data_IF_869593979960
#
_entry.id   IF_869593979960
#
_cell.length_a   1.000
_cell.length_b   1.000
_cell.length_c   1.000
_cell.angle_alpha   90.00
_cell.angle_beta   90.00
_cell.angle_gamma   90.00
#
_symmetry.space_group_name_H-M   'P 1'
#
loop_
_entity.id
_entity.type
_entity.pdbx_description
1 polymer ?
#
# COMPACT_ATOMS: atom_id res chain seq x y z
N UNK A 1 -30.58 -38.63 -12.94
CA UNK A 1 -30.73 -37.95 -14.79
C UNK A 1 -29.32 -37.06 -14.88
N UNK A 2 -28.65 -37.78 -15.37
CA UNK A 2 -27.08 -37.43 -15.53
C UNK A 2 -26.85 -36.41 -17.04
N UNK A 3 -26.39 -35.09 -16.57
CA UNK A 3 -26.03 -34.27 -17.52
C UNK A 3 -24.72 -34.30 -18.73
N UNK A 4 -25.13 -34.91 -19.53
CA UNK A 4 -23.92 -35.01 -20.60
C UNK A 4 -23.22 -33.68 -21.01
N UNK A 5 -22.15 -33.64 -20.62
CA UNK A 5 -21.25 -33.28 -20.77
C UNK A 5 -20.80 -33.11 -22.21
N UNK A 6 -20.74 -32.49 -23.02
CA UNK A 6 -20.59 -32.66 -24.34
C UNK A 6 -19.08 -32.34 -24.37
N UNK A 7 -18.02 -33.43 -24.70
CA UNK A 7 -16.71 -33.01 -25.28
C UNK A 7 -16.66 -32.45 -26.67
N UNK A 8 -16.40 -31.04 -26.40
CA UNK A 8 -16.17 -30.84 -27.65
C UNK A 8 -14.80 -30.91 -28.44
N UNK A 9 -14.69 -31.68 -29.47
CA UNK A 9 -13.46 -32.46 -30.22
C UNK A 9 -12.65 -31.13 -30.45
N UNK A 10 -11.25 -30.84 -30.27
CA UNK A 10 -10.40 -29.86 -30.22
C UNK A 10 -10.05 -30.60 -31.95
N UNK A 11 -10.66 -29.68 -32.61
CA UNK A 11 -10.17 -29.59 -34.31
C UNK A 11 -8.78 -28.71 -33.99
N UNK A 12 -7.98 -29.03 -34.20
CA UNK A 12 -6.28 -28.44 -34.52
C UNK A 12 -6.64 -27.55 -36.05
N UNK A 13 -7.50 -26.63 -35.64
CA UNK A 13 -7.36 -25.59 -37.19
C UNK A 13 -6.39 -25.00 -37.09
N UNK A 14 -5.88 -25.02 -38.34
CA UNK A 14 -4.24 -24.35 -38.83
C UNK A 14 -4.58 -22.97 -37.82
N UNK A 15 -3.48 -22.58 -37.40
CA UNK A 15 -3.60 -21.33 -36.94
C UNK A 15 -4.20 -19.88 -37.85
N UNK A 16 -3.12 -19.98 -38.97
CA UNK A 16 -3.24 -19.21 -40.02
C UNK A 16 -5.16 -19.09 -40.63
N UNK A 17 -5.69 -20.23 -40.45
CA UNK A 17 -7.13 -19.99 -41.17
C UNK A 17 -8.04 -19.38 -40.19
N UNK A 18 -7.68 -19.71 -38.69
CA UNK A 18 -8.56 -19.42 -37.72
C UNK A 18 -8.22 -17.55 -37.63
N UNK A 19 -6.83 -17.23 -37.76
CA UNK A 19 -6.46 -15.69 -37.73
C UNK A 19 -7.04 -15.13 -39.25
N UNK A 20 -7.72 -15.61 -40.31
CA UNK A 20 -8.00 -15.34 -41.26
C UNK A 20 -9.56 -15.11 -41.27
N UNK A 21 -10.17 -15.95 -40.44
CA UNK A 21 -11.82 -16.34 -40.37
C UNK A 21 -12.21 -15.18 -38.94
N UNK A 22 -11.19 -15.00 -38.35
CA UNK A 22 -11.69 -13.89 -37.20
C UNK A 22 -11.58 -12.25 -38.25
N UNK A 23 -10.31 -12.37 -38.76
CA UNK A 23 -10.19 -10.72 -39.28
C UNK A 23 -11.47 -10.32 -40.56
N UNK A 24 -11.77 -11.49 -41.34
CA UNK A 24 -12.52 -11.55 -41.85
C UNK A 24 -14.39 -11.49 -41.04
N UNK A 25 -14.60 -12.11 -39.61
CA UNK A 25 -15.78 -11.46 -38.84
C UNK A 25 -15.72 -10.42 -38.81
N UNK A 26 -14.49 -9.89 -37.84
CA UNK A 26 -14.17 -8.56 -37.69
C UNK A 26 -14.30 -7.01 -38.78
N UNK A 27 -14.11 -7.41 -39.96
CA UNK A 27 -14.37 -6.60 -40.74
C UNK A 27 -15.92 -6.73 -41.31
N UNK A 28 -16.54 -7.56 -41.42
CA UNK A 28 -18.14 -7.82 -41.69
C UNK A 28 -18.51 -6.95 -40.30
N UNK A 29 -18.52 -7.26 -38.86
CA UNK A 29 -18.27 -6.30 -37.36
C UNK A 29 -18.56 -5.15 -37.92
N UNK A 30 -17.06 -4.59 -38.57
CA UNK A 30 -17.07 -3.04 -38.86
C UNK A 30 -18.28 -2.35 -39.99
N UNK A 31 -18.51 -3.27 -40.79
CA UNK A 31 -19.22 -2.38 -41.93
C UNK A 31 -20.25 -2.59 -41.09
N UNK A 32 -21.00 -3.17 -40.17
CA UNK A 32 -22.51 -3.44 -39.79
C UNK A 32 -22.51 -2.08 -38.82
N UNK A 33 -21.36 -2.02 -37.93
CA UNK A 33 -21.46 -0.51 -37.00
C UNK A 33 -21.59 0.34 -37.76
N UNK A 34 -20.52 0.55 -38.61
CA UNK A 34 -20.88 1.52 -39.51
C UNK A 34 -21.45 2.08 -40.27
N UNK A 35 -22.53 1.00 -41.12
CA UNK A 35 -23.64 0.88 -41.33
C UNK A 35 -24.78 1.45 -40.40
N UNK A 36 -25.04 1.09 -39.09
CA UNK A 36 -25.69 1.36 -38.05
C UNK A 36 -25.76 2.72 -37.73
N UNK A 37 -24.49 3.07 -37.54
CA UNK A 37 -24.15 4.66 -37.26
C UNK A 37 -24.63 5.34 -38.19
N UNK A 38 -24.05 5.24 -40.03
CA UNK A 38 -25.16 6.31 -39.94
C UNK A 38 -26.27 6.31 -40.69
N UNK A 39 -26.93 5.17 -40.85
CA UNK A 39 -28.55 4.72 -41.26
C UNK A 39 -29.25 5.29 -39.86
N UNK A 40 -29.27 4.67 -38.73
CA UNK A 40 -29.89 5.07 -37.55
C UNK A 40 -29.34 6.33 -36.63
N UNK A 41 -28.18 6.40 -36.61
CA UNK A 41 -27.64 7.11 -35.64
C UNK A 41 -27.20 6.90 -34.83
N UNK A 42 -26.95 5.67 -34.25
CA UNK A 42 -26.52 5.15 -33.24
C UNK A 42 -24.81 5.30 -32.98
N UNK A 43 -24.42 5.35 -31.81
CA UNK A 43 -22.99 5.79 -31.53
C UNK A 43 -22.95 4.45 -30.50
N UNK A 44 -21.56 4.30 -30.70
CA UNK A 44 -21.04 2.86 -29.78
C UNK A 44 -19.83 2.95 -30.48
N UNK A 45 -18.89 1.81 -29.33
CA UNK A 45 -17.64 0.90 -29.76
C UNK A 45 -17.74 -0.42 -29.16
N UNK A 46 -16.94 -1.00 -29.65
CA UNK A 46 -16.45 -2.22 -29.04
C UNK A 46 -14.80 -2.53 -29.13
N UNK A 47 -14.82 -3.26 -27.80
CA UNK A 47 -13.28 -3.63 -28.04
C UNK A 47 -13.13 -5.43 -28.00
N UNK A 48 -12.40 -6.04 -28.56
CA UNK A 48 -12.28 -7.85 -28.38
C UNK A 48 -11.08 -8.18 -28.32
N UNK A 49 -10.49 -8.42 -27.22
CA UNK A 49 -9.59 -8.94 -26.68
C UNK A 49 -9.16 -10.24 -26.20
N UNK A 50 -8.29 -11.11 -26.56
CA UNK A 50 -7.53 -12.49 -26.70
C UNK A 50 -8.01 -13.22 -24.90
N UNK A 51 -8.83 -13.78 -25.20
CA UNK A 51 -8.92 -14.85 -24.05
C UNK A 51 -7.84 -15.44 -23.06
N UNK A 52 -7.45 -15.50 -23.56
CA UNK A 52 -5.70 -16.18 -22.99
C UNK A 52 -4.24 -16.11 -23.46
N UNK A 53 -3.03 -16.19 -22.91
CA UNK A 53 -2.01 -16.33 -23.36
C UNK A 53 -1.25 -16.79 -24.40
N UNK A 54 -1.99 -17.82 -25.06
CA UNK A 54 -1.16 -18.56 -26.12
C UNK A 54 -2.00 -18.14 -27.71
N UNK A 55 -3.18 -16.89 -27.41
CA UNK A 55 -3.69 -16.31 -28.88
C UNK A 55 -2.73 -14.95 -28.14
N UNK A 56 -2.02 -15.28 -29.70
CA UNK A 56 -1.73 -13.54 -30.09
C UNK A 56 -2.17 -12.45 -30.67
N UNK A 57 -3.54 -12.70 -31.15
CA UNK A 57 -4.03 -11.71 -32.16
C UNK A 57 -4.46 -10.20 -31.25
N UNK A 58 -4.20 -9.68 -32.09
CA UNK A 58 -4.07 -8.03 -31.71
C UNK A 58 -5.69 -7.45 -31.62
N UNK A 59 -5.63 -7.08 -30.57
CA UNK A 59 -7.07 -6.62 -29.93
C UNK A 59 -7.96 -5.50 -31.53
N UNK A 60 -9.03 -6.27 -30.99
CA UNK A 60 -10.29 -5.58 -32.32
C UNK A 60 -10.64 -4.35 -31.71
N UNK A 61 -10.78 -2.85 -32.43
CA UNK A 61 -11.66 -1.55 -31.76
C UNK A 61 -11.77 -1.20 -32.43
N UNK A 62 -13.08 -1.09 -32.33
CA UNK A 62 -13.74 0.06 -33.07
C UNK A 62 -14.52 1.52 -32.43
N UNK A 63 -14.61 2.46 -32.74
CA UNK A 63 -15.16 3.09 -32.13
C UNK A 63 -16.05 4.37 -33.25
N UNK A 64 -17.30 4.65 -32.95
CA UNK A 64 -18.52 5.63 -33.58
C UNK A 64 -17.25 6.73 -32.94
N UNK A 65 -17.64 8.22 -33.65
CA UNK A 65 -16.92 9.57 -33.45
C UNK A 65 -17.33 9.77 -32.09
N UNK A 66 -18.67 9.90 -31.78
CA UNK A 66 -18.88 10.21 -30.05
C UNK A 66 -18.96 9.18 -29.34
N UNK A 67 -18.05 7.48 -29.73
CA UNK A 67 -17.40 7.09 -28.58
C UNK A 67 -16.15 6.86 -28.43
N UNK A 68 -15.13 7.32 -29.59
CA UNK A 68 -13.78 7.92 -29.31
C UNK A 68 -13.96 9.14 -27.95
N UNK A 69 -15.11 10.01 -28.74
CA UNK A 69 -15.01 10.97 -27.69
C UNK A 69 -15.34 11.10 -26.54
N UNK A 70 -15.92 10.01 -25.98
CA UNK A 70 -16.57 9.49 -24.70
C UNK A 70 -15.40 8.79 -24.33
N UNK A 71 -14.51 8.47 -24.61
CA UNK A 71 -13.22 7.68 -24.22
C UNK A 71 -12.54 8.43 -23.69
N UNK A 72 -11.94 9.35 -24.55
CA UNK A 72 -10.65 10.58 -24.58
C UNK A 72 -11.40 11.23 -23.48
N UNK A 73 -12.57 11.96 -23.68
CA UNK A 73 -12.82 13.24 -22.42
C UNK A 73 -13.32 12.80 -22.06
N UNK A 74 -14.27 11.54 -21.45
CA UNK A 74 -15.04 11.56 -20.05
C UNK A 74 -14.29 10.01 -19.09
N UNK A 75 -13.61 9.22 -20.33
CA UNK A 75 -12.29 8.40 -19.18
C UNK A 75 -11.49 8.56 -19.49
N UNK A 76 -10.93 9.92 -19.66
CA UNK A 76 -9.53 10.54 -19.82
C UNK A 76 -8.54 9.02 -20.31
N UNK A 77 -8.65 8.43 -21.41
CA UNK A 77 -7.96 7.40 -21.77
C UNK A 77 -7.93 7.41 -23.62
N UNK A 78 -6.71 6.46 -24.28
CA UNK A 78 -6.45 6.88 -25.88
C UNK A 78 -7.50 5.19 -25.41
N UNK A 79 -8.05 5.24 -26.86
CA UNK A 79 -9.00 4.23 -27.14
C UNK A 79 -7.77 2.57 -26.93
N UNK A 80 -7.06 2.82 -27.66
CA UNK A 80 -6.07 1.57 -27.30
C UNK A 80 -5.69 1.77 -26.24
N UNK A 81 -5.52 2.56 -25.26
CA UNK A 81 -4.88 2.29 -24.28
C UNK A 81 -6.06 0.95 -23.49
N UNK A 82 -7.03 1.60 -23.28
CA UNK A 82 -8.50 1.25 -22.99
C UNK A 82 -8.38 -0.13 -23.22
N UNK A 83 -8.18 -0.55 -24.52
CA UNK A 83 -8.22 -1.77 -25.20
C UNK A 83 -7.11 -2.80 -24.74
N UNK A 84 -5.68 -2.10 -24.58
CA UNK A 84 -4.54 -3.07 -23.41
C UNK A 84 -4.60 -3.17 -22.71
N UNK A 85 -5.38 -2.28 -21.71
CA UNK A 85 -5.88 -2.70 -19.95
C UNK A 85 -6.91 -3.39 -19.96
N UNK A 86 -8.20 -3.69 -20.79
CA UNK A 86 -8.91 -4.83 -20.63
C UNK A 86 -8.29 -5.91 -21.09
N UNK A 87 -7.51 -6.05 -22.43
CA UNK A 87 -6.59 -7.20 -22.58
C UNK A 87 -5.77 -7.41 -21.57
N UNK A 88 -4.98 -6.40 -20.86
CA UNK A 88 -4.09 -6.97 -19.48
C UNK A 88 -5.23 -7.62 -18.64
N UNK A 89 -6.21 -7.41 -17.97
CA UNK A 89 -7.40 -7.35 -17.25
C UNK A 89 -7.90 -9.42 -17.67
N UNK A 90 -8.17 -9.66 -18.78
CA UNK A 90 -8.52 -10.96 -19.45
C UNK A 90 -7.05 -11.99 -19.36
N UNK A 91 -6.16 -11.31 -20.19
CA UNK A 91 -5.22 -12.03 -19.90
C UNK A 91 -4.10 -12.46 -18.54
N UNK A 92 -4.29 -11.81 -17.43
CA UNK A 92 -3.89 -11.98 -16.46
C UNK A 92 -4.40 -12.86 -15.47
N UNK A 93 -6.17 -13.05 -15.94
CA UNK A 93 -6.48 -14.30 -14.82
C UNK A 93 -7.05 -13.55 -14.02
N UNK A 94 -7.15 -12.25 -14.04
CA UNK A 94 -7.95 -11.06 -13.08
C UNK A 94 -9.50 -11.17 -12.95
N UNK A 95 -9.92 -11.20 -14.38
CA UNK A 95 -11.51 -11.48 -14.47
C UNK A 95 -12.15 -12.83 -13.79
N UNK A 96 -11.12 -13.59 -13.64
CA UNK A 96 -11.41 -15.43 -12.75
C UNK A 96 -11.14 -14.72 -11.43
N UNK A 97 -10.44 -13.71 -10.81
CA UNK A 97 -10.13 -13.40 -9.58
C UNK A 97 -11.30 -12.41 -8.58
N UNK A 98 -11.89 -11.58 -9.56
CA UNK A 98 -12.75 -10.50 -8.58
C UNK A 98 -12.69 -10.72 -7.43
N UNK A 99 -13.40 -12.12 -7.19
CA UNK A 99 -14.14 -12.70 -5.44
C UNK A 99 -12.31 -12.99 -4.85
N UNK A 100 -11.81 -12.99 -5.91
CA UNK A 100 -10.09 -13.82 -4.60
C UNK A 100 -9.73 -12.73 -3.93
N UNK A 101 -8.76 -13.43 -2.94
CA UNK A 101 -8.37 -12.50 -1.87
C UNK A 101 -7.13 -12.06 -2.52
N UNK A 102 -6.17 -12.67 -3.80
CA UNK A 102 -5.41 -11.96 -4.51
C UNK A 102 -5.76 -10.25 -4.94
N UNK A 103 -6.96 -9.84 -5.36
CA UNK A 103 -6.80 -8.29 -5.35
C UNK A 103 -6.55 -7.48 -4.46
N UNK A 104 -6.41 -8.04 -3.36
CA UNK A 104 -5.90 -7.45 -2.10
C UNK A 104 -3.86 -6.93 -2.29
N UNK A 105 -3.21 -7.24 -3.63
CA UNK A 105 -2.02 -7.48 -3.52
C UNK A 105 -1.88 -6.55 -4.68
N UNK A 106 -2.64 -5.73 -5.56
CA UNK A 106 -2.52 -4.83 -6.22
C UNK A 106 -2.40 -3.23 -5.51
N UNK A 107 -2.36 -3.52 -4.42
CA UNK A 107 -2.29 -2.08 -3.39
C UNK A 107 -0.53 -1.80 -3.62
N UNK A 108 -0.34 -0.89 -3.75
CA UNK A 108 1.33 -0.67 -3.45
C UNK A 108 1.65 -0.59 -1.91
N UNK A 109 2.49 -1.50 -1.42
CA UNK A 109 2.95 -1.82 -0.11
C UNK A 109 2.90 -0.54 0.88
N UNK A 110 3.44 0.67 0.58
CA UNK A 110 3.59 1.84 1.14
C UNK A 110 1.76 2.22 1.61
N UNK A 111 0.98 2.60 0.67
CA UNK A 111 -0.43 2.78 0.53
C UNK A 111 -1.06 2.14 1.37
N UNK A 112 -0.71 0.28 1.76
CA UNK A 112 -1.45 -0.39 2.74
C UNK A 112 -0.77 -0.02 3.81
N UNK A 113 0.91 0.29 3.99
CA UNK A 113 0.89 0.60 5.55
C UNK A 113 0.35 2.36 6.03
N UNK A 114 0.27 2.87 4.91
CA UNK A 114 -0.27 4.28 5.02
C UNK A 114 -1.54 4.27 5.95
N UNK A 115 -2.46 3.35 5.19
CA UNK A 115 -4.13 2.76 5.42
C UNK A 115 -3.96 2.07 7.17
N UNK A 116 -2.97 1.53 7.06
CA UNK A 116 -3.07 0.64 8.52
C UNK A 116 -2.64 1.64 9.65
N UNK A 117 -1.73 2.76 9.25
CA UNK A 117 -1.27 3.68 10.28
C UNK A 117 -2.43 4.92 10.46
N UNK A 118 -3.23 4.93 9.61
CA UNK A 118 -3.95 6.23 9.66
C UNK A 118 -5.48 5.28 10.53
N UNK A 119 -5.39 4.11 10.09
CA UNK A 119 -6.54 3.58 11.10
C UNK A 119 -6.17 2.91 12.75
N UNK A 120 -4.56 3.05 12.73
CA UNK A 120 -4.36 2.92 14.39
C UNK A 120 -4.39 4.23 14.99
N UNK A 121 -3.82 5.26 14.13
CA UNK A 121 -4.30 6.38 14.94
C UNK A 121 -5.40 7.30 15.00
N UNK A 122 -6.24 7.06 13.95
CA UNK A 122 -7.94 7.43 14.00
C UNK A 122 -8.55 6.69 14.98
N UNK A 123 -8.40 5.75 15.58
CA UNK A 123 -8.87 4.86 16.53
C UNK A 123 -8.41 5.08 17.85
N UNK A 124 -6.47 5.35 17.90
CA UNK A 124 -6.56 6.41 18.96
C UNK A 124 -7.02 7.62 19.17
N UNK A 125 -7.32 8.26 18.52
CA UNK A 125 -7.77 10.03 18.84
C UNK A 125 -9.36 9.54 18.81
N UNK A 126 -10.06 8.74 18.83
CA UNK A 126 -11.69 8.32 18.70
C UNK A 126 -11.45 8.00 20.07
N UNK A 127 -10.57 6.89 20.56
CA UNK A 127 -10.86 6.24 22.00
C UNK A 127 -10.59 7.31 22.94
N UNK A 128 -9.43 7.60 22.91
CA UNK A 128 -9.16 9.38 23.50
C UNK A 128 -10.21 10.28 23.59
N UNK A 129 -10.73 11.16 22.79
CA UNK A 129 -12.10 11.80 22.75
C UNK A 129 -13.33 11.65 23.69
N UNK A 130 -13.46 9.70 23.64
CA UNK A 130 -14.53 8.81 24.18
C UNK A 130 -14.01 9.21 25.57
N UNK A 131 -12.54 9.28 26.10
CA UNK A 131 -12.00 9.72 27.75
C UNK A 131 -12.08 11.04 27.81
N UNK A 132 -12.51 11.61 26.89
CA UNK A 132 -12.47 13.37 27.59
C UNK A 132 -11.29 13.92 27.34
N UNK A 133 -10.21 13.45 26.56
CA UNK A 133 -8.90 13.80 26.31
C UNK A 133 -9.12 14.81 24.58
N UNK A 134 -9.19 15.84 24.60
CA UNK A 134 -9.38 16.46 23.62
C UNK A 134 -7.83 16.70 22.66
N UNK A 135 -6.63 16.34 23.41
CA UNK A 135 -5.59 16.62 22.74
C UNK A 135 -5.74 15.33 21.65
N UNK A 136 -4.90 15.97 20.57
CA UNK A 136 -4.62 15.07 19.05
C UNK A 136 -3.01 14.24 19.53
N UNK A 137 -3.26 13.22 20.18
CA UNK A 137 -1.60 12.25 20.59
C UNK A 137 -1.13 11.51 19.37
N UNK A 138 -0.28 11.84 18.90
CA UNK A 138 0.61 10.79 17.80
C UNK A 138 1.10 9.38 18.66
N UNK A 139 0.75 8.68 17.82
CA UNK A 139 1.09 7.20 18.30
C UNK A 139 2.37 6.97 18.04
N UNK A 140 3.11 6.17 19.30
CA UNK A 140 4.40 5.82 19.63
C UNK A 140 4.50 4.80 19.52
N UNK A 141 4.85 3.94 18.90
CA UNK A 141 5.32 2.68 19.06
C UNK A 141 6.25 2.47 19.71
N UNK A 142 7.59 3.12 19.48
CA UNK A 142 8.84 3.07 20.28
C UNK A 142 8.59 2.78 21.88
N UNK A 143 7.50 3.73 22.53
CA UNK A 143 7.56 3.69 23.77
C UNK A 143 5.94 3.49 24.08
N UNK A 144 5.61 2.66 23.74
CA UNK A 144 4.13 1.93 23.45
C UNK A 144 3.40 1.98 24.67
N UNK A 145 3.95 0.75 25.53
CA UNK A 145 4.11 0.81 26.93
C UNK A 145 3.58 2.01 27.31
N UNK A 146 5.00 3.19 28.03
CA UNK A 146 4.78 3.73 28.67
C UNK A 146 3.73 5.30 28.25
N UNK A 147 4.37 5.44 27.04
CA UNK A 147 3.25 6.67 26.08
C UNK A 147 1.75 6.12 25.52
N UNK A 148 1.58 4.99 25.75
CA UNK A 148 -0.05 4.92 25.19
C UNK A 148 -0.51 4.10 26.35
N UNK A 149 -0.33 3.04 26.80
CA UNK A 149 -0.85 1.96 27.82
C UNK A 149 -0.99 2.64 28.96
N UNK A 150 0.47 3.16 29.71
CA UNK A 150 0.46 3.58 30.84
C UNK A 150 -0.43 5.11 31.38
N UNK A 151 0.23 5.99 29.93
CA UNK A 151 -0.03 7.32 30.54
C UNK A 151 -1.55 7.44 30.00
N UNK A 152 -2.02 6.75 28.97
CA UNK A 152 -3.63 7.26 28.33
C UNK A 152 -4.47 6.81 28.87
N UNK A 153 -4.10 5.25 29.31
CA UNK A 153 -5.04 4.34 29.74
C UNK A 153 -5.74 3.46 28.57
N UNK A 154 -4.96 3.32 27.50
CA UNK A 154 -5.87 2.71 26.43
C UNK A 154 -4.91 1.69 26.19
N UNK A 155 -5.27 0.85 25.38
CA UNK A 155 -4.42 -0.30 24.73
C UNK A 155 -5.15 -1.03 23.71
N UNK A 156 -4.36 -1.17 22.52
CA UNK A 156 -4.70 -2.02 21.35
C UNK A 156 -4.96 -3.36 21.31
N UNK A 157 -5.99 -3.67 21.44
CA UNK A 157 -6.46 -5.17 21.90
C UNK A 157 -6.61 -5.94 20.46
N UNK A 158 -6.40 -7.24 20.87
CA UNK A 158 -6.23 -8.26 19.34
C UNK A 158 -5.06 -7.75 18.27
N UNK A 159 -3.87 -7.50 18.52
CA UNK A 159 -2.78 -7.07 18.00
C UNK A 159 -2.16 -8.66 17.08
N UNK A 160 -1.81 -8.91 16.60
CA UNK A 160 -1.64 -10.58 16.07
C UNK A 160 -0.56 -10.72 17.01
N UNK A 161 -0.18 -12.36 17.74
CA UNK A 161 0.36 -12.81 18.29
C UNK A 161 2.18 -12.77 17.58
N UNK A 162 1.88 -13.25 16.05
CA UNK A 162 2.78 -13.46 15.25
C UNK A 162 3.68 -12.27 14.71
N UNK A 163 2.99 -10.74 14.75
CA UNK A 163 3.40 -10.04 14.81
C UNK A 163 3.95 -9.07 15.93
N UNK A 164 4.51 -10.08 17.01
CA UNK A 164 4.39 -9.18 18.57
C UNK A 164 5.91 -9.02 18.31
N UNK A 165 6.78 -7.43 19.23
CA UNK A 165 5.82 -6.78 19.90
C UNK A 165 5.17 -5.57 19.03
N UNK A 166 4.38 -4.76 19.42
CA UNK A 166 3.81 -4.15 18.51
C UNK A 166 4.51 -3.20 18.24
N UNK A 167 4.87 -2.79 16.38
CA UNK A 167 5.49 -2.17 15.70
C UNK A 167 4.91 -1.34 14.79
N UNK A 168 5.55 -0.05 14.47
CA UNK A 168 5.07 0.76 13.58
C UNK A 168 5.00 -0.52 11.92
N UNK A 169 3.64 -0.03 11.46
CA UNK A 169 3.36 -1.35 10.15
C UNK A 169 4.22 -1.35 8.84
N UNK A 170 5.39 0.31 8.78
CA UNK A 170 6.40 0.05 8.20
C UNK A 170 7.66 -0.88 8.38
N UNK A 171 8.01 -1.16 9.55
CA UNK A 171 8.77 -2.17 10.27
C UNK A 171 8.40 -3.62 10.57
N UNK A 172 6.98 -3.83 9.95
CA UNK A 172 6.91 -5.73 10.19
C UNK A 172 7.14 -6.24 9.35
N UNK A 173 8.14 -5.59 8.12
CA UNK A 173 8.24 -6.64 7.02
C UNK A 173 7.79 -7.40 6.20
N UNK A 174 7.57 -7.57 4.92
CA UNK A 174 7.13 -8.02 3.93
C UNK A 174 5.25 -7.61 3.90
N UNK A 175 4.70 -7.79 2.54
CA UNK A 175 3.47 -7.73 2.71
C UNK A 175 2.12 -8.19 3.16
N UNK A 176 2.93 -9.71 3.32
CA UNK A 176 1.77 -10.54 3.66
C UNK A 176 1.19 -9.96 5.23
N UNK A 177 2.31 -9.44 6.13
CA UNK A 177 2.18 -9.63 7.73
C UNK A 177 1.39 -8.13 7.81
N UNK A 178 1.48 -6.73 6.80
CA UNK A 178 0.68 -5.53 6.60
C UNK A 178 -0.69 -6.04 6.21
N UNK A 179 -0.56 -7.20 5.59
CA UNK A 179 -2.34 -6.95 4.75
C UNK A 179 -3.12 -7.75 5.92
N UNK A 180 -2.46 -8.74 6.84
CA UNK A 180 -2.59 -9.87 7.84
C UNK A 180 -3.27 -8.31 8.91
N UNK A 181 -2.23 -7.47 9.39
CA UNK A 181 -2.69 -6.19 10.09
C UNK A 181 -3.89 -5.38 9.99
N UNK A 182 -4.00 -5.20 8.06
CA UNK A 182 -4.90 -4.25 7.67
C UNK A 182 -6.51 -5.06 8.05
N UNK A 183 -6.07 -6.22 7.72
CA UNK A 183 -7.88 -7.02 7.74
C UNK A 183 -8.00 -7.12 9.00
N UNK A 184 -7.09 -7.52 9.96
CA UNK A 184 -7.71 -7.20 11.78
C UNK A 184 -8.07 -6.28 12.26
N UNK A 185 -7.58 -4.96 11.61
CA UNK A 185 -8.12 -3.65 12.32
C UNK A 185 -9.54 -2.90 11.38
N UNK A 186 -9.77 -4.07 10.19
CA UNK A 186 -10.95 -3.38 9.60
C UNK A 186 -12.20 -4.38 9.87
N UNK A 187 -11.91 -6.10 10.19
CA UNK A 187 -12.46 -6.83 10.88
C UNK A 187 -13.03 -6.15 12.21
N UNK A 188 -12.32 -5.80 13.01
CA UNK A 188 -12.92 -4.84 14.10
C UNK A 188 -11.85 -6.06 15.35
N UNK A 189 -10.98 -7.23 14.64
CA UNK A 189 -10.19 -8.15 15.40
C UNK A 189 -9.45 -7.45 16.51
N UNK A 190 -8.45 -6.46 16.24
CA UNK A 190 -7.71 -5.50 16.47
C UNK A 190 -8.10 -4.13 16.48
N UNK A 191 -8.41 -3.81 17.69
CA UNK A 191 -9.09 -2.17 18.20
C UNK A 191 -8.60 -1.64 19.64
N UNK A 192 -8.93 -0.65 19.73
CA UNK A 192 -8.73 0.39 20.62
C UNK A 192 -9.48 -0.16 21.72
N UNK A 193 -9.33 -0.41 23.04
CA UNK A 193 -10.06 -0.70 24.22
C UNK A 193 -9.37 0.24 25.39
N UNK A 194 -10.18 0.82 25.91
CA UNK A 194 -10.39 1.57 27.61
C UNK A 194 -9.63 0.55 28.41
N UNK A 195 -8.54 0.28 29.09
CA UNK A 195 -8.13 0.11 30.18
C UNK A 195 -9.10 0.41 32.03
N UNK A 196 -9.44 -0.15 32.66
CA UNK A 196 -9.97 -0.19 33.98
C UNK A 196 -8.57 0.68 34.79
N UNK A 197 -9.15 1.40 35.61
CA UNK A 197 -7.90 1.88 36.30
C UNK A 197 -6.96 0.88 36.75
N UNK A 198 -6.86 0.13 37.59
CA UNK A 198 -6.69 -1.23 38.31
C UNK A 198 -6.02 -2.32 37.17
N UNK A 199 -6.69 -2.17 35.86
CA UNK A 199 -5.70 -3.11 34.90
C UNK A 199 -4.75 -2.12 34.78
N UNK A 200 -4.96 -0.82 34.23
CA UNK A 200 -3.84 0.21 34.33
C UNK A 200 -2.40 0.06 35.43
N UNK A 201 -3.03 -0.18 36.40
CA UNK A 201 -2.20 -0.24 37.63
C UNK A 201 -1.19 -1.22 37.55
N UNK A 202 -1.92 -2.25 37.33
CA UNK A 202 -1.48 -3.60 37.64
C UNK A 202 -0.16 -3.51 35.83
N UNK A 203 -0.43 -3.32 35.08
CA UNK A 203 0.35 -3.05 34.03
C UNK A 203 1.29 -2.43 34.07
N UNK A 204 1.44 -1.14 34.97
CA UNK A 204 2.68 -0.16 35.71
C UNK A 204 3.53 -1.14 36.52
N UNK A 205 2.92 -1.62 37.33
CA UNK A 205 3.95 -2.53 38.46
C UNK A 205 4.37 -3.57 37.88
N UNK A 206 3.62 -4.43 36.58
CA UNK A 206 4.39 -5.79 35.82
C UNK A 206 5.76 -4.96 34.74
N UNK A 207 5.51 -3.49 34.12
CA UNK A 207 6.06 -3.13 33.21
C UNK A 207 7.23 -2.64 34.42
N UNK A 208 7.08 -2.05 35.49
CA UNK A 208 7.84 -1.43 36.11
C UNK A 208 9.19 -3.07 36.63
N UNK A 209 8.46 -3.83 36.78
CA UNK A 209 9.27 -5.08 37.47
C UNK A 209 10.16 -5.76 36.10
N UNK A 210 9.41 -5.98 35.12
CA UNK A 210 10.12 -6.43 33.66
C UNK A 210 11.41 -5.27 33.38
N UNK A 211 11.71 -4.15 33.55
CA UNK A 211 12.06 -3.12 33.35
C UNK A 211 13.27 -3.26 34.27
N UNK A 212 13.07 -3.17 35.58
CA UNK A 212 14.01 -3.51 36.95
C UNK A 212 14.29 -5.27 36.29
N UNK A 213 14.27 -6.04 35.70
CA UNK A 213 15.07 -7.51 35.65
C UNK A 213 15.84 -7.00 34.07
N UNK A 214 16.13 -5.64 33.47
CA UNK A 214 16.55 -5.47 32.36
C UNK A 214 16.25 -5.87 30.79
N UNK A 215 14.19 -6.25 30.94
CA UNK A 215 13.62 -6.13 29.64
C UNK A 215 14.08 -4.39 29.05
N UNK A 216 13.88 -4.53 27.87
CA UNK A 216 13.45 -3.30 27.18
C UNK A 216 12.25 -3.06 27.15
N UNK A 217 11.82 -2.46 28.64
CA UNK A 217 10.34 -2.32 27.96
C UNK A 217 10.45 -1.02 27.52
N UNK A 218 10.94 0.34 28.61
CA UNK A 218 11.04 1.51 27.80
C UNK A 218 12.17 1.81 27.43
N UNK A 219 12.46 2.34 26.04
CA UNK A 219 13.05 2.82 25.12
C UNK A 219 13.85 4.22 25.46
N UNK A 220 14.65 4.35 26.31
CA UNK A 220 15.55 5.96 26.80
C UNK A 220 15.78 6.43 25.46
N UNK A 221 15.26 7.90 25.91
CA UNK A 221 15.41 8.94 24.90
C UNK A 221 16.82 9.11 24.86
N UNK A 222 18.05 8.87 23.16
CA UNK A 222 19.32 9.32 23.51
C UNK A 222 18.84 10.32 22.85
N UNK A 223 20.13 10.59 24.70
CA UNK A 223 20.39 12.46 24.46
C UNK A 223 20.59 13.25 23.39
N UNK A 224 20.43 14.14 22.80
CA UNK A 224 20.47 14.82 21.59
C UNK A 224 21.76 15.27 21.93
N UNK A 225 22.33 14.69 21.07
CA UNK A 225 24.06 15.09 21.16
C UNK A 225 23.65 16.77 20.32
N UNK A 226 23.78 18.03 21.21
CA UNK A 226 24.12 19.20 20.31
C UNK A 226 25.33 18.88 19.91
N UNK A 227 24.88 19.26 18.45
CA UNK A 227 26.04 19.52 17.29
C UNK A 227 26.58 21.14 17.46
N UNK A 228 26.92 21.34 18.91
CA UNK A 228 27.50 22.44 19.04
C UNK A 228 28.20 23.04 17.34
N UNK A 229 28.07 23.88 16.88
CA UNK A 229 28.98 25.16 16.24
C UNK A 229 30.43 24.54 16.43
N UNK A 230 31.25 24.16 16.10
CA UNK A 230 33.10 23.84 16.02
C UNK A 230 33.12 24.76 14.40
N UNK A 231 32.95 26.29 14.13
CA UNK A 231 34.09 26.94 13.44
C UNK A 231 35.23 27.06 14.18
N UNK A 232 36.21 25.90 13.32
CA UNK A 232 37.93 25.82 13.68
C UNK A 232 38.21 27.10 12.63
N UNK A 233 38.86 27.58 14.04
CA UNK A 233 39.92 28.72 13.20
C UNK A 233 41.18 28.33 14.45
N UNK A 234 42.44 28.02 13.06
CA UNK A 234 43.80 27.54 13.22
C UNK A 234 44.31 27.74 14.90
N UNK A 235 44.95 26.64 15.36
CA UNK A 235 46.20 26.18 15.98
C UNK A 235 47.59 26.42 14.97
N UNK A 236 47.86 27.59 15.12
CA UNK A 236 49.70 27.42 14.51
C UNK A 236 50.06 27.31 16.05
N UNK A 237 51.37 26.14 16.02
CA UNK A 237 51.80 25.88 16.52
C UNK A 237 52.96 27.15 17.16
N UNK A 238 53.48 26.79 18.38
CA UNK A 238 54.61 26.96 19.06
C UNK A 238 56.01 26.53 18.37
N UNK A 239 57.01 26.36 17.70
CA UNK A 239 58.29 25.89 18.03
C UNK A 239 59.28 27.18 18.84
N UNK A 240 60.05 26.51 19.55
CA UNK A 240 61.40 26.94 20.39
C UNK A 240 62.19 27.14 19.13
N UNK A 241 63.16 28.07 19.44
CA UNK A 241 64.27 27.72 19.94
C UNK A 241 65.17 29.40 20.02
N UNK A 242 65.73 29.45 21.22
CA UNK A 242 67.09 29.54 21.65
C UNK A 242 68.17 31.05 21.14
N UNK A 243 68.26 31.47 22.38
CA UNK A 243 69.90 32.26 22.42
C UNK A 243 69.27 33.97 22.17
N UNK A 244 69.49 34.62 23.06
CA UNK A 244 71.02 35.56 23.41
C UNK A 244 71.07 37.01 23.24
N UNK A 245 72.10 37.94 24.60
CA UNK A 245 72.30 38.60 24.28
C UNK A 245 71.72 40.29 23.94
N UNK A 246 71.64 41.32 24.66
CA UNK A 246 72.33 42.27 25.09
C UNK A 246 71.70 43.07 24.67
N UNK A 247 71.40 44.28 26.08
CA UNK A 247 71.93 45.56 25.88
C UNK A 247 71.49 46.86 25.56
N UNK A 248 70.39 47.33 26.73
CA UNK A 248 70.59 48.64 26.67
C UNK A 248 69.91 49.84 26.11
N UNK A 249 68.88 50.96 26.56
CA UNK A 249 69.34 52.34 26.77
C UNK A 249 68.39 52.70 25.70
N UNK A 250 67.39 53.70 26.54
CA UNK A 250 67.14 55.18 26.32
C UNK A 250 65.76 55.57 25.19
#
# INVERSE_FOLDING_TARGET
MQESVQKQAIVRDQPKAVQRKMSTAFETMDKEWTSLCSSLGIEGFYIAVCGGVEDLSTPKIFFSPKGDKFVRSVLDLEPRRLALKFESFVVSGLADNIDSPLQRESRPLNKLVGECRNTIQKGLCDILHENGVNKTVGMNYDNYERKIVESLGVELIGWLSDLLPIRNPGKLGGRDRVQKLHVALTTKVCYWKKLSEEDRQRRIVLNTERHARGEEVYKQRKGRTLQGTEKSTATITSDDDDDDEGNSAA
#
